data_IF_540779276330
#
_entry.id   IF_540779276330
#
_cell.length_a   1.000
_cell.length_b   1.000
_cell.length_c   1.000
_cell.angle_alpha   90.00
_cell.angle_beta   90.00
_cell.angle_gamma   90.00
#
_symmetry.space_group_name_H-M   'P 1'
#
loop_
_entity.id
_entity.type
_entity.pdbx_description
1 polymer ?
#
# COMPACT_ATOMS: atom_id res chain seq x y z
N UNK A 1 8.44 -12.15 1.30
CA UNK A 1 8.14 -11.72 2.55
C UNK A 1 7.85 -12.66 3.74
N UNK A 2 8.96 -12.61 4.75
CA UNK A 2 8.09 -13.58 5.32
C UNK A 2 6.96 -13.20 6.39
N UNK A 3 5.80 -13.47 7.63
CA UNK A 3 5.06 -12.94 8.24
C UNK A 3 5.90 -12.20 9.50
N UNK A 4 6.73 -13.16 10.07
CA UNK A 4 7.34 -12.90 11.32
C UNK A 4 8.57 -11.43 10.65
N UNK A 5 8.68 -11.69 9.69
CA UNK A 5 9.65 -10.57 9.24
C UNK A 5 9.22 -9.00 8.97
N UNK A 6 8.04 -9.22 8.10
CA UNK A 6 6.72 -7.96 8.52
C UNK A 6 6.41 -7.52 9.19
N UNK A 7 5.99 -8.46 10.56
CA UNK A 7 5.47 -8.21 12.25
C UNK A 7 6.59 -6.93 12.15
N UNK A 8 7.80 -7.43 12.20
CA UNK A 8 9.05 -7.04 13.09
C UNK A 8 9.05 -5.54 12.22
N UNK A 9 9.16 -5.44 11.06
CA UNK A 9 9.22 -4.72 10.48
C UNK A 9 8.38 -3.39 10.88
N UNK A 10 7.28 -3.36 10.70
CA UNK A 10 6.15 -2.89 11.05
C UNK A 10 6.07 -2.02 12.75
N UNK A 11 6.69 -2.94 13.48
CA UNK A 11 6.44 -2.95 15.10
C UNK A 11 7.95 -1.97 15.59
N UNK A 12 8.62 -2.38 14.39
CA UNK A 12 10.11 -1.17 15.19
C UNK A 12 9.42 0.10 14.24
N UNK A 13 8.66 0.55 13.64
CA UNK A 13 8.73 1.65 13.05
C UNK A 13 7.27 2.36 14.63
N UNK A 14 6.69 1.29 15.39
CA UNK A 14 5.66 1.57 16.16
C UNK A 14 4.02 1.33 15.53
N UNK A 15 4.05 0.59 14.56
CA UNK A 15 2.77 0.48 13.69
C UNK A 15 2.81 -1.28 13.97
N UNK A 16 1.70 -1.28 13.78
CA UNK A 16 1.25 -2.77 14.46
C UNK A 16 0.41 -3.66 12.92
N UNK A 17 1.06 -4.55 12.60
CA UNK A 17 0.40 -5.58 11.22
C UNK A 17 -0.13 -6.65 11.89
N UNK A 18 -1.69 -7.00 11.49
CA UNK A 18 -2.41 -8.44 11.42
C UNK A 18 -1.80 -9.73 10.47
N UNK A 19 -2.01 -10.69 10.67
CA UNK A 19 -1.52 -11.42 9.63
C UNK A 19 -2.66 -11.67 8.55
N UNK A 20 -3.81 -11.38 8.73
CA UNK A 20 -4.29 -10.83 7.54
C UNK A 20 -4.14 -9.61 6.73
N UNK A 21 -3.79 -8.65 7.23
CA UNK A 21 -3.23 -7.11 6.66
C UNK A 21 -1.69 -7.82 5.76
N UNK A 22 -1.14 -8.63 6.60
CA UNK A 22 -0.38 -8.71 5.70
C UNK A 22 0.03 -9.80 4.59
N UNK A 23 -1.86 -10.48 4.37
CA UNK A 23 -1.79 -11.37 3.10
C UNK A 23 -2.29 -10.30 2.07
N UNK A 24 -3.19 -9.43 2.63
CA UNK A 24 -3.64 -8.16 1.78
C UNK A 24 -2.37 -7.55 0.66
N UNK A 25 -1.58 -7.02 1.96
CA UNK A 25 -0.33 -6.80 1.28
C UNK A 25 0.33 -7.81 0.26
N UNK A 26 0.64 -8.86 0.37
CA UNK A 26 1.26 -10.15 -0.27
C UNK A 26 0.29 -10.04 -1.44
N UNK A 27 -0.83 -9.91 -1.60
CA UNK A 27 -1.51 -10.21 -2.48
C UNK A 27 -1.48 -8.84 -3.76
N UNK A 28 -1.38 -7.43 -2.82
CA UNK A 28 -0.79 -6.03 -3.51
C UNK A 28 0.43 -6.61 -4.19
N UNK A 29 1.38 -6.66 -3.63
CA UNK A 29 2.22 -7.00 -3.88
C UNK A 29 2.71 -7.95 -5.32
N UNK A 30 1.51 -8.96 -5.26
CA UNK A 30 1.80 -9.89 -6.13
C UNK A 30 1.19 -9.21 -7.55
N UNK A 31 0.29 -8.41 -7.39
CA UNK A 31 -0.56 -7.75 -8.58
C UNK A 31 0.66 -6.59 -8.89
N UNK A 32 1.44 -5.98 -8.29
CA UNK A 32 2.00 -5.01 -8.34
C UNK A 32 3.16 -5.66 -9.33
N UNK A 33 3.94 -6.41 -9.11
CA UNK A 33 4.68 -7.19 -9.85
C UNK A 33 4.29 -7.34 -10.93
N UNK A 34 3.52 -8.30 -11.10
CA UNK A 34 2.88 -9.13 -12.18
C UNK A 34 2.60 -8.03 -12.96
N UNK A 35 1.67 -6.61 -12.66
CA UNK A 35 1.46 -5.25 -13.73
C UNK A 35 2.78 -4.71 -13.75
N UNK A 36 3.95 -4.58 -13.32
CA UNK A 36 5.11 -3.48 -13.54
C UNK A 36 5.20 -4.08 -14.75
N UNK A 37 5.53 -5.91 -15.08
CA UNK A 37 6.27 -5.91 -16.24
C UNK A 37 5.83 -5.43 -17.53
N UNK A 38 4.92 -4.97 -17.54
CA UNK A 38 4.02 -4.35 -18.67
C UNK A 38 3.55 -2.96 -18.49
N UNK A 39 3.51 -2.32 -17.48
CA UNK A 39 3.29 -0.65 -17.20
C UNK A 39 4.35 0.07 -16.86
N UNK A 40 5.52 -0.75 -15.78
CA UNK A 40 6.67 0.05 -15.50
C UNK A 40 5.45 1.55 -14.17
N UNK A 41 5.42 0.41 -13.33
CA UNK A 41 4.72 1.01 -12.37
C UNK A 41 5.44 1.80 -11.46
N UNK A 42 6.44 1.05 -10.58
CA UNK A 42 7.38 1.41 -9.99
C UNK A 42 8.85 0.63 -10.67
N UNK A 43 10.40 1.17 -10.15
CA UNK A 43 11.64 1.10 -10.64
C UNK A 43 11.98 0.09 -9.29
N UNK A 44 11.11 -0.14 -7.74
CA UNK A 44 11.62 -1.28 -6.88
C UNK A 44 10.60 -2.59 -7.02
N UNK A 45 11.45 -3.34 -7.22
CA UNK A 45 10.80 -4.43 -7.70
C UNK A 45 11.35 -5.69 -6.33
N UNK A 46 12.25 -5.61 -5.90
CA UNK A 46 12.90 -6.46 -4.98
C UNK A 46 12.31 -6.50 -3.52
N UNK A 47 11.63 -7.66 -3.39
CA UNK A 47 10.78 -8.11 -2.18
C UNK A 47 11.09 -7.01 -1.08
N UNK A 48 11.81 -7.12 -0.47
CA UNK A 48 11.99 -6.66 1.20
C UNK A 48 12.15 -4.97 0.68
N UNK A 49 12.40 -4.51 -0.47
CA UNK A 49 12.69 -3.11 -0.99
C UNK A 49 11.15 -2.44 -0.72
N UNK A 50 10.11 -3.44 -1.91
CA UNK A 50 8.90 -3.15 -1.89
C UNK A 50 8.10 -2.85 -0.31
N UNK A 51 8.18 -3.62 0.44
CA UNK A 51 7.94 -3.70 1.96
C UNK A 51 8.30 -2.48 2.49
N UNK A 52 9.67 -1.83 2.55
CA UNK A 52 10.25 -0.87 3.49
C UNK A 52 9.81 0.44 2.77
N UNK A 53 10.45 0.39 1.42
CA UNK A 53 10.03 1.34 0.67
C UNK A 53 9.11 2.13 -0.10
N UNK A 54 8.01 0.75 0.00
CA UNK A 54 6.68 1.61 -0.53
C UNK A 54 5.27 0.98 0.72
N UNK A 55 5.61 -0.12 1.39
CA UNK A 55 4.60 -0.31 2.07
C UNK A 55 4.89 0.19 3.50
N UNK A 56 5.73 0.18 4.17
CA UNK A 56 5.90 0.59 5.15
C UNK A 56 5.88 2.30 5.19
N UNK A 57 6.89 2.86 4.50
CA UNK A 57 6.99 4.03 4.20
C UNK A 57 5.52 4.68 3.78
N UNK A 58 4.72 4.18 3.52
CA UNK A 58 3.32 4.73 3.15
C UNK A 58 2.83 5.01 4.43
N UNK A 59 3.10 4.03 5.30
CA UNK A 59 2.04 3.75 6.72
C UNK A 59 2.45 4.62 7.29
N UNK A 60 3.84 5.42 7.80
CA UNK A 60 4.52 5.80 8.17
C UNK A 60 3.77 7.17 8.97
N UNK A 61 3.16 7.85 8.32
CA UNK A 61 2.36 8.81 8.79
C UNK A 61 1.26 9.09 9.81
N UNK A 62 0.68 7.48 10.15
CA UNK A 62 0.07 6.89 11.22
C UNK A 62 1.03 7.36 12.54
N UNK A 63 2.46 7.25 12.61
CA UNK A 63 2.99 7.34 13.34
C UNK A 63 3.16 9.07 13.83
N UNK A 64 2.71 9.68 12.83
CA UNK A 64 3.49 11.10 13.38
C UNK A 64 2.28 12.02 13.51
N UNK A 65 0.98 11.64 12.89
CA UNK A 65 -0.70 12.33 12.24
C UNK A 65 -1.62 11.41 13.21
N UNK A 66 -2.05 12.39 14.01
CA UNK A 66 -3.37 11.39 14.15
C UNK A 66 -4.64 11.49 13.04
N UNK A 67 -5.13 9.89 12.26
CA UNK A 67 -6.17 10.39 11.50
C UNK A 67 -7.14 9.74 12.18
N UNK A 68 -8.22 10.53 12.42
CA UNK A 68 -9.72 9.79 12.91
C UNK A 68 -10.24 9.03 12.29
N UNK A 69 -10.99 8.46 13.06
CA UNK A 69 -11.33 7.02 12.34
C UNK A 69 -12.43 7.31 11.54
N UNK A 70 -12.86 6.66 10.34
CA UNK A 70 -13.89 6.77 9.46
C UNK A 70 -13.53 8.34 8.05
N UNK A 71 -11.76 8.35 8.65
CA UNK A 71 -11.27 10.15 7.93
C UNK A 71 -11.21 9.57 6.44
N UNK A 72 -11.58 10.38 5.35
CA UNK A 72 -12.09 10.62 4.02
C UNK A 72 -10.46 11.06 4.02
N UNK A 73 -9.67 10.04 2.81
CA UNK A 73 -8.36 10.21 2.17
C UNK A 73 -8.30 10.32 0.75
N UNK A 74 -7.82 11.81 0.40
CA UNK A 74 -7.60 11.54 -1.22
C UNK A 74 -6.21 12.09 -1.67
N UNK A 75 -5.47 10.53 -2.49
CA UNK A 75 -4.52 10.68 -2.42
C UNK A 75 -4.35 10.80 -4.15
N UNK A 76 -3.69 11.90 -4.30
CA UNK A 76 -3.57 12.65 -6.05
C UNK A 76 -1.97 12.23 -6.57
N UNK A 77 -2.55 11.82 -7.83
CA UNK A 77 -1.35 11.50 -7.95
C UNK A 77 -0.77 9.64 -7.95
N UNK A 78 -1.86 9.29 -7.66
CA UNK A 78 -1.09 7.65 -6.45
C UNK A 78 -0.11 6.81 -7.42
N UNK A 79 -0.33 6.67 -8.83
CA UNK A 79 0.39 5.90 -9.04
C UNK A 79 0.27 4.65 -9.17
N UNK A 80 1.14 4.04 -9.01
CA UNK A 80 1.06 2.46 -8.14
C UNK A 80 0.12 2.45 -6.87
N UNK A 81 -0.46 3.04 -6.43
CA UNK A 81 -1.06 2.57 -5.31
C UNK A 81 -0.86 3.40 -3.70
N UNK A 82 0.55 4.61 -3.99
CA UNK A 82 1.22 4.95 -2.61
C UNK A 82 0.53 6.21 -2.70
N UNK A 83 0.52 7.15 -1.61
CA UNK A 83 0.68 6.05 -0.42
C UNK A 83 -0.90 5.22 0.26
N UNK A 84 -2.01 5.45 -0.88
CA UNK A 84 -3.33 5.57 -0.40
C UNK A 84 -3.75 3.91 -0.23
N UNK A 85 -3.54 2.98 -0.83
CA UNK A 85 -3.79 1.69 -0.61
C UNK A 85 -3.01 0.88 0.21
N UNK A 86 -1.67 1.19 0.77
CA UNK A 86 -0.75 0.73 1.83
C UNK A 86 -1.80 1.19 3.03
N UNK A 87 -2.11 2.35 3.18
CA UNK A 87 -2.98 3.07 4.40
C UNK A 87 -4.40 2.55 4.30
N UNK A 88 -4.86 2.35 3.42
CA UNK A 88 -6.44 1.44 3.48
C UNK A 88 -5.91 0.23 4.23
N UNK A 89 -5.03 -0.35 3.90
CA UNK A 89 -4.81 -1.89 4.31
C UNK A 89 -4.68 -2.12 5.83
N UNK A 90 -3.79 -0.99 6.56
CA UNK A 90 -3.51 -0.67 7.62
C UNK A 90 -4.94 -0.68 8.64
N UNK A 91 -5.49 1.12 7.75
CA UNK A 91 -6.83 1.40 8.21
C UNK A 91 -7.67 1.11 7.51
N UNK A 92 -8.65 0.24 7.60
CA UNK A 92 -9.93 -0.45 6.64
C UNK A 92 -11.15 0.82 7.22
N UNK A 93 -10.93 1.21 8.03
CA UNK A 93 -11.88 2.41 8.35
C UNK A 93 -11.94 3.33 7.79
N UNK A 94 -10.96 3.90 6.44
CA UNK A 94 -10.65 5.31 5.86
C UNK A 94 -11.25 5.14 4.52
N UNK A 95 -11.66 6.13 4.39
CA UNK A 95 -12.43 6.04 2.84
C UNK A 95 -11.52 6.80 1.88
N UNK A 96 -10.97 6.04 1.39
CA UNK A 96 -9.96 6.48 0.10
C UNK A 96 -10.75 6.58 -1.42
N UNK A 97 -10.18 7.94 -1.58
CA UNK A 97 -10.41 7.94 -3.00
C UNK A 97 -9.07 8.05 -3.53
N UNK A 98 -8.57 7.34 -4.91
CA UNK A 98 -7.22 7.88 -5.58
C UNK A 98 -7.04 8.50 -6.88
N UNK A 99 -6.88 9.17 -7.18
CA UNK A 99 -6.47 9.80 -8.35
C UNK A 99 -5.39 10.17 -9.45
N UNK A 100 -5.64 9.45 -10.36
CA UNK A 100 -4.28 9.86 -11.34
C UNK A 100 -4.33 9.56 -12.67
N UNK A 101 -3.48 10.79 -13.05
CA UNK A 101 -3.99 11.36 -14.96
C UNK A 101 -3.99 10.10 -15.98
N UNK A 102 -2.86 9.20 -15.69
CA UNK A 102 -2.65 8.09 -16.80
C UNK A 102 -3.36 7.21 -16.72
N UNK A 103 -4.76 6.45 -17.69
CA UNK A 103 -5.40 6.02 -17.46
C UNK A 103 -4.46 4.34 -17.64
N UNK A 104 -3.90 3.67 -18.03
CA UNK A 104 -3.47 2.44 -17.47
C UNK A 104 -3.16 2.52 -15.82
N UNK A 105 -2.86 3.75 -14.95
CA UNK A 105 -2.85 3.18 -13.71
C UNK A 105 -4.18 3.45 -13.21
N UNK A 106 -5.20 3.96 -13.55
CA UNK A 106 -6.67 4.06 -13.21
C UNK A 106 -7.14 2.83 -13.11
N UNK A 107 -6.87 1.70 -14.63
CA UNK A 107 -7.19 0.53 -14.55
C UNK A 107 -6.33 -0.65 -13.50
N UNK A 108 -5.69 -0.42 -13.49
CA UNK A 108 -4.20 -1.01 -12.28
C UNK A 108 -4.96 -1.13 -11.21
N UNK A 109 -5.50 0.48 -10.61
CA UNK A 109 -6.00 0.55 -9.04
C UNK A 109 -7.43 0.50 -8.93
N UNK A 110 -7.95 0.36 -10.35
CA UNK A 110 -9.66 -0.49 -10.40
C UNK A 110 -9.53 -1.65 -9.82
N UNK A 111 -8.64 -3.02 -10.57
CA UNK A 111 -8.47 -4.32 -10.87
C UNK A 111 -7.60 -4.57 -9.36
N UNK A 112 -6.82 -3.56 -8.39
CA UNK A 112 -6.28 -3.79 -7.04
C UNK A 112 -7.80 -3.43 -5.84
N UNK A 113 -8.10 -2.19 -5.70
CA UNK A 113 -9.01 -2.31 -5.24
C UNK A 113 -10.38 -3.59 -5.03
N UNK A 114 -10.64 -3.79 -6.21
CA UNK A 114 -11.56 -5.07 -6.39
C UNK A 114 -10.75 -6.42 -5.48
N UNK A 115 -9.91 -6.89 -5.45
CA UNK A 115 -9.24 -8.20 -4.83
C UNK A 115 -9.35 -7.62 -2.90
#
# INVERSE_FOLDING_TARGET
MKWERAEKMFAHSGLSLTEGQFHQFSTYQEILVETNRRMNLTTITEDAEVWRKHFLDSCLPFQYVEIPKGAAVIDVGTGAGFPGIPMRILRPDLRLTMLDSLQKRIGFLEQTAAR
#
